data_IF_366953714342
#
_entry.id   IF_366953714342
#
_cell.length_a   1.000
_cell.length_b   1.000
_cell.length_c   1.000
_cell.angle_alpha   90.00
_cell.angle_beta   90.00
_cell.angle_gamma   90.00
#
_symmetry.space_group_name_H-M   'P 1'
#
loop_
_entity.id
_entity.type
_entity.pdbx_description
1 polymer ?
#
# COMPACT_ATOMS: atom_id res chain seq x y z
N UNK A 1 8.35 -9.74 5.78
CA UNK A 1 7.70 -8.63 5.93
C UNK A 1 6.17 -9.07 5.33
N UNK A 2 5.51 -9.60 6.01
CA UNK A 2 3.99 -9.60 5.64
C UNK A 2 3.32 -8.16 5.61
N UNK A 3 2.39 -7.87 4.29
CA UNK A 3 1.66 -6.80 4.57
C UNK A 3 0.29 -7.46 3.96
N UNK A 4 -0.56 -7.13 5.18
CA UNK A 4 -2.16 -7.68 4.79
C UNK A 4 -3.11 -6.93 4.95
N UNK A 5 -4.69 -6.55 4.73
CA UNK A 5 -5.48 -5.86 4.31
C UNK A 5 -6.71 -6.18 5.66
N UNK A 6 -7.70 -5.43 6.10
CA UNK A 6 -8.96 -5.36 6.24
C UNK A 6 -9.87 -4.16 5.58
N UNK A 7 -11.01 -5.05 6.12
CA UNK A 7 -12.23 -3.31 5.49
C UNK A 7 -13.09 -4.33 3.97
N UNK A 8 -12.11 -4.82 3.03
CA UNK A 8 -12.97 -5.27 1.95
C UNK A 8 -13.08 -7.01 1.89
N UNK A 9 -14.51 -7.59 1.53
CA UNK A 9 -14.58 -8.55 1.16
C UNK A 9 -14.75 -9.02 0.42
N UNK A 10 -14.51 -10.21 -0.98
CA UNK A 10 -14.74 -10.21 -1.81
C UNK A 10 -15.68 -11.39 -2.04
N UNK A 11 -16.81 -11.40 -2.70
CA UNK A 11 -18.07 -12.20 -1.78
C UNK A 11 -19.10 -12.47 -3.14
N UNK A 12 -19.07 -13.45 -4.04
CA UNK A 12 -19.83 -13.81 -5.35
C UNK A 12 -19.58 -12.67 -6.77
N UNK A 13 -17.86 -12.41 -6.38
CA UNK A 13 -17.76 -11.60 -7.85
C UNK A 13 -18.19 -9.84 -6.93
N UNK A 14 -18.17 -9.59 -5.94
CA UNK A 14 -18.33 -8.18 -5.34
C UNK A 14 -17.79 -7.77 -4.43
N UNK A 15 -17.30 -6.86 -4.29
CA UNK A 15 -16.70 -6.05 -3.03
C UNK A 15 -17.46 -5.56 -2.29
N UNK A 16 -17.54 -6.16 -1.07
CA UNK A 16 -18.44 -5.65 0.09
C UNK A 16 -17.79 -5.28 0.74
N UNK A 17 -18.11 -3.91 1.71
CA UNK A 17 -17.06 -3.21 2.43
C UNK A 17 -17.50 -2.95 4.08
N UNK A 18 -16.79 -3.17 5.11
CA UNK A 18 -17.31 -3.46 6.45
C UNK A 18 -15.58 -3.33 7.01
N UNK A 19 -15.72 -1.91 7.67
CA UNK A 19 -14.96 -1.03 8.87
C UNK A 19 -15.14 -1.00 10.14
N UNK A 20 -16.25 -1.82 10.45
CA UNK A 20 -16.82 -2.13 12.01
C UNK A 20 -15.39 -2.90 12.75
N UNK A 21 -15.12 -2.60 14.24
CA UNK A 21 -13.99 -3.11 15.03
C UNK A 21 -14.70 -4.18 15.09
N UNK A 22 -15.70 -4.87 14.92
CA UNK A 22 -15.77 -6.37 14.83
C UNK A 22 -15.28 -7.47 13.93
N UNK A 23 -15.42 -6.85 12.44
CA UNK A 23 -15.19 -7.21 11.57
C UNK A 23 -13.68 -6.92 11.27
N UNK A 24 -12.98 -5.93 12.12
CA UNK A 24 -11.34 -5.68 11.42
C UNK A 24 -10.77 -6.51 12.94
N UNK A 25 -10.95 -6.77 14.21
CA UNK A 25 -10.65 -7.91 15.01
C UNK A 25 -10.81 -9.31 14.21
N UNK A 26 -12.06 -9.86 13.87
CA UNK A 26 -11.89 -10.85 13.22
C UNK A 26 -11.24 -11.57 11.83
N UNK A 27 -11.23 -10.25 11.00
CA UNK A 27 -10.70 -10.34 9.73
C UNK A 27 -8.79 -10.03 9.70
N UNK A 28 -8.27 -9.51 11.43
CA UNK A 28 -6.78 -9.66 11.47
C UNK A 28 -7.15 -11.65 11.73
N UNK A 29 -7.60 -11.84 13.04
CA UNK A 29 -7.47 -12.93 13.67
C UNK A 29 -7.63 -14.16 12.82
N UNK A 30 -8.53 -13.98 11.53
CA UNK A 30 -8.64 -15.10 10.20
C UNK A 30 -7.23 -14.86 9.30
N UNK A 31 -6.97 -14.00 9.41
CA UNK A 31 -5.26 -13.53 8.46
C UNK A 31 -4.38 -14.31 9.36
N UNK A 32 -4.13 -14.03 10.45
CA UNK A 32 -3.29 -15.01 11.18
C UNK A 32 -3.24 -16.26 10.99
N UNK A 33 -4.26 -16.99 11.33
CA UNK A 33 -4.88 -18.08 11.13
C UNK A 33 -4.51 -18.92 9.66
N UNK A 34 -4.77 -17.77 8.51
CA UNK A 34 -4.43 -18.43 7.15
C UNK A 34 -3.26 -18.71 6.92
N UNK A 35 -2.36 -17.38 7.75
CA UNK A 35 -0.82 -17.23 6.84
C UNK A 35 0.05 -18.39 8.48
N UNK A 36 -0.60 -18.80 9.57
CA UNK A 36 -0.24 -19.81 10.04
C UNK A 36 1.05 -19.19 11.45
N UNK A 37 1.05 -17.76 11.77
CA UNK A 37 1.76 -16.74 12.26
C UNK A 37 0.79 -15.92 13.63
N UNK A 38 1.68 -15.73 14.31
CA UNK A 38 0.95 -15.01 15.47
C UNK A 38 1.11 -13.40 15.48
N UNK A 39 1.79 -12.73 14.40
CA UNK A 39 2.21 -11.10 13.91
C UNK A 39 1.82 -11.53 12.67
N UNK A 40 1.54 -10.22 12.13
CA UNK A 40 1.35 -9.72 10.82
C UNK A 40 1.95 -8.24 10.79
N UNK A 41 3.31 -7.99 10.21
CA UNK A 41 3.85 -6.78 10.03
C UNK A 41 3.48 -5.21 9.86
N UNK A 42 2.41 -5.98 8.77
CA UNK A 42 1.77 -4.20 8.49
C UNK A 42 0.08 -4.48 7.97
N UNK A 43 -0.59 -3.57 8.46
CA UNK A 43 -2.17 -4.30 8.00
C UNK A 43 -2.63 -3.00 7.70
N UNK A 44 -2.96 -3.10 6.44
CA UNK A 44 -3.94 -1.28 5.93
C UNK A 44 -5.19 -1.58 5.58
N UNK A 45 -5.96 -0.28 5.95
CA UNK A 45 -6.95 -0.20 5.84
C UNK A 45 -7.72 -0.59 3.93
N UNK A 46 -8.34 -1.20 3.76
CA UNK A 46 -8.63 -1.54 2.35
C UNK A 46 -9.77 -0.54 2.11
N UNK A 47 -9.80 0.46 1.35
CA UNK A 47 -10.79 1.63 1.14
C UNK A 47 -11.46 1.53 -0.06
N UNK A 48 -12.62 1.74 0.11
CA UNK A 48 -13.71 1.80 -1.47
C UNK A 48 -13.17 3.03 -2.07
N UNK A 49 -12.76 3.84 -1.52
CA UNK A 49 -12.19 5.01 -2.40
C UNK A 49 -12.97 6.46 -1.14
N UNK A 50 -13.60 6.34 -0.38
CA UNK A 50 -14.03 7.05 0.80
C UNK A 50 -13.26 7.69 1.76
N UNK A 51 -11.75 7.72 1.44
CA UNK A 51 -10.75 7.56 2.57
C UNK A 51 -11.22 8.11 3.74
N UNK A 52 -11.04 9.35 3.67
CA UNK A 52 -11.25 10.53 5.09
C UNK A 52 -12.74 9.86 5.61
N UNK A 53 -13.91 9.74 5.21
CA UNK A 53 -15.08 9.09 6.04
C UNK A 53 -14.68 7.84 6.58
N UNK A 54 -14.10 6.93 6.08
CA UNK A 54 -13.19 5.72 7.16
C UNK A 54 -12.78 6.22 8.09
N UNK A 55 -11.32 6.64 7.97
CA UNK A 55 -11.04 7.13 8.88
C UNK A 55 -11.33 8.06 10.20
N UNK A 56 -12.23 8.99 10.03
CA UNK A 56 -13.09 10.13 10.61
C UNK A 56 -14.28 9.73 11.71
N UNK A 57 -15.46 7.83 10.69
CA UNK A 57 -16.46 8.11 11.18
C UNK A 57 -16.63 6.59 11.49
N UNK A 58 -15.43 5.62 11.05
CA UNK A 58 -15.79 4.51 11.30
C UNK A 58 -15.16 3.93 12.94
N UNK A 59 -14.82 3.01 12.53
CA UNK A 59 -14.19 2.30 14.05
C UNK A 59 -12.68 1.61 13.37
N UNK A 60 -12.12 1.47 12.37
CA UNK A 60 -11.16 0.15 12.15
C UNK A 60 -9.99 1.12 12.25
N UNK A 61 -9.54 2.33 12.00
CA UNK A 61 -8.17 2.92 12.34
C UNK A 61 -8.33 2.84 14.27
N UNK A 62 -8.83 3.23 15.07
CA UNK A 62 -8.56 2.57 16.19
C UNK A 62 -8.53 1.56 16.73
N UNK A 63 -9.58 0.45 16.03
CA UNK A 63 -8.89 -0.76 15.87
C UNK A 63 -8.06 -1.13 15.62
N UNK A 64 -7.59 -1.05 14.92
CA UNK A 64 -5.50 -1.41 14.12
C UNK A 64 -4.94 -0.76 15.22
N UNK A 65 -4.90 0.00 15.57
CA UNK A 65 -4.58 0.69 16.93
C UNK A 65 -4.44 0.13 18.07
N UNK A 66 -5.67 -0.48 18.83
CA UNK A 66 -5.52 -1.32 19.90
C UNK A 66 -4.72 -2.84 19.48
N UNK A 67 -5.13 -3.48 18.41
CA UNK A 67 -4.36 -4.62 17.53
C UNK A 67 -2.74 -4.39 17.83
N UNK A 68 -2.56 -3.55 17.44
CA UNK A 68 -0.92 -2.80 17.21
C UNK A 68 -0.60 -2.78 18.90
N UNK A 69 -1.53 -2.68 19.76
CA UNK A 69 -1.01 -2.60 21.14
C UNK A 69 -0.24 -3.92 21.72
N UNK A 70 -1.72 -4.91 21.25
CA UNK A 70 -1.95 -6.27 21.49
C UNK A 70 -1.01 -7.28 21.11
N UNK A 71 -0.26 -6.50 20.20
CA UNK A 71 0.75 -7.18 19.60
C UNK A 71 0.61 -8.32 18.16
N UNK A 72 -0.69 -8.04 17.85
CA UNK A 72 -1.13 -9.22 16.73
C UNK A 72 -1.07 -8.55 15.23
N UNK A 73 -0.28 -7.12 15.29
CA UNK A 73 0.40 -6.54 14.35
C UNK A 73 1.65 -5.66 14.72
N UNK A 74 1.93 -5.16 13.26
CA UNK A 74 3.42 -4.26 13.75
C UNK A 74 3.17 -2.93 13.77
N UNK A 75 2.15 -3.05 12.82
CA UNK A 75 2.24 -1.69 12.11
C UNK A 75 0.78 -1.39 11.43
N UNK A 76 -0.02 -0.56 11.32
CA UNK A 76 -1.01 0.36 10.07
C UNK A 76 -1.40 1.23 9.75
N UNK A 77 -2.00 1.24 8.60
CA UNK A 77 -2.17 2.51 7.66
C UNK A 77 -2.66 2.50 7.12
N UNK A 78 -3.44 2.97 5.73
CA UNK A 78 -4.08 2.90 4.60
C UNK A 78 -3.79 2.22 3.22
N UNK A 79 -4.59 1.88 2.76
CA UNK A 79 -4.27 1.55 1.10
C UNK A 79 -5.28 2.75 0.56
N UNK A 80 -5.22 3.69 -0.11
CA UNK A 80 -6.03 4.62 0.27
C UNK A 80 -6.19 5.21 -1.82
N UNK A 81 -7.34 5.80 -1.76
CA UNK A 81 -7.33 6.58 -3.05
C UNK A 81 -7.36 8.07 -3.54
N UNK A 82 -7.29 8.44 -2.22
CA UNK A 82 -7.00 9.85 -1.76
C UNK A 82 -5.70 10.63 -1.57
N UNK A 83 -5.42 12.15 -1.49
CA UNK A 83 -4.80 12.88 -1.52
C UNK A 83 -4.57 13.23 0.43
N UNK A 84 -6.41 13.38 0.90
CA UNK A 84 -6.69 13.89 2.01
C UNK A 84 -6.76 12.47 2.87
N UNK A 85 -7.14 11.72 2.20
CA UNK A 85 -6.99 10.54 2.95
C UNK A 85 -6.26 9.87 3.29
N UNK A 86 -4.64 9.38 2.80
CA UNK A 86 -3.36 9.56 2.59
C UNK A 86 -2.45 10.20 4.11
N UNK A 87 -3.09 12.01 4.15
CA UNK A 87 -2.24 12.60 4.92
C UNK A 87 -2.94 12.50 5.93
N UNK A 88 -4.48 12.22 6.25
CA UNK A 88 -5.12 11.96 7.67
C UNK A 88 -4.35 10.61 8.13
N UNK A 89 -4.22 9.39 6.84
CA UNK A 89 -3.91 7.56 7.53
C UNK A 89 -2.24 8.72 8.87
N UNK A 90 -1.47 8.95 7.61
CA UNK A 90 -0.33 9.25 8.56
C UNK A 90 -0.06 10.35 9.77
N UNK A 91 -1.18 11.01 10.18
CA UNK A 91 -1.31 11.46 11.31
C UNK A 91 -1.26 10.57 12.52
N UNK A 92 -1.25 9.60 12.84
CA UNK A 92 -2.07 8.84 13.67
C UNK A 92 -1.32 6.98 13.06
N UNK A 93 -1.04 6.78 12.40
CA UNK A 93 -0.82 5.54 11.28
C UNK A 93 0.60 5.53 10.91
N UNK A 94 1.27 4.53 10.63
CA UNK A 94 2.54 4.45 10.50
C UNK A 94 2.97 4.13 8.84
N UNK A 95 1.76 3.45 8.23
CA UNK A 95 2.27 3.75 6.31
C UNK A 95 1.14 4.04 5.51
N UNK A 96 1.38 4.86 4.46
CA UNK A 96 0.34 5.01 3.37
C UNK A 96 0.64 4.15 2.33
N UNK A 97 -0.31 3.18 1.26
CA UNK A 97 -0.06 2.48 0.08
C UNK A 97 -0.63 3.97 -0.74
N UNK A 98 -0.01 4.10 -1.70
CA UNK A 98 -0.49 5.12 -2.67
C UNK A 98 -0.26 4.70 -4.05
N UNK A 99 -1.64 5.38 -4.91
CA UNK A 99 -0.83 5.27 -6.55
C UNK A 99 0.07 6.09 -6.83
N UNK A 100 1.30 5.30 -7.70
CA UNK A 100 2.04 5.97 -7.75
C UNK A 100 3.21 5.66 -9.35
N UNK A 101 2.55 6.75 -10.61
CA UNK A 101 2.63 5.97 -12.10
C UNK A 101 3.15 6.46 -12.90
N UNK A 102 3.80 6.47 -14.10
CA UNK A 102 3.54 7.61 -15.16
C UNK A 102 2.96 8.30 -15.42
N UNK A 103 1.38 7.51 -15.64
CA UNK A 103 0.02 8.23 -16.10
C UNK A 103 -0.26 8.82 -14.63
N UNK A 104 -0.19 8.84 -13.39
CA UNK A 104 -1.05 9.02 -12.22
C UNK A 104 0.09 9.00 -11.09
N UNK A 105 0.03 10.63 -10.94
CA UNK A 105 0.88 11.46 -9.85
C UNK A 105 0.03 12.13 -8.81
N UNK A 106 -1.13 11.82 -8.85
CA UNK A 106 -2.02 13.23 -8.10
C UNK A 106 -1.37 12.75 -6.30
N UNK A 107 -0.77 11.35 -5.88
CA UNK A 107 -0.95 11.47 -4.73
C UNK A 107 0.45 11.05 -4.21
N UNK A 108 0.98 12.57 -4.86
CA UNK A 108 2.60 12.29 -4.67
C UNK A 108 2.22 13.54 -3.25
N UNK A 109 1.58 14.19 -2.93
CA UNK A 109 2.27 15.13 -1.92
C UNK A 109 1.91 14.28 -0.70
N UNK A 110 1.30 12.86 -0.52
CA UNK A 110 1.40 12.37 0.61
C UNK A 110 2.91 11.32 0.51
N UNK A 111 3.25 11.09 -0.14
CA UNK A 111 4.77 10.40 -0.30
C UNK A 111 6.01 12.09 0.14
N UNK A 112 5.52 13.05 -0.16
CA UNK A 112 6.22 14.18 0.52
C UNK A 112 5.92 14.84 1.67
N UNK A 113 4.97 14.35 2.45
CA UNK A 113 4.86 14.32 3.79
C UNK A 113 4.92 13.42 4.48
N UNK A 114 5.20 11.81 3.97
CA UNK A 114 6.02 11.11 4.82
C UNK A 114 7.39 11.33 4.57
N UNK A 115 7.84 11.59 3.59
CA UNK A 115 9.47 11.75 3.82
C UNK A 115 9.44 13.04 4.88
N UNK A 116 8.92 13.62 5.29
CA UNK A 116 9.41 15.16 5.73
C UNK A 116 9.05 14.72 7.77
N UNK A 117 8.02 13.32 8.07
CA UNK A 117 7.71 13.26 8.82
C UNK A 117 8.08 11.63 9.15
N UNK A 118 8.87 11.65 8.45
CA UNK A 118 9.77 9.64 8.81
C UNK A 118 8.80 8.90 8.68
N UNK A 119 7.89 8.90 7.66
CA UNK A 119 6.44 7.98 7.56
C UNK A 119 6.73 6.98 6.51
N UNK A 120 6.16 5.51 6.82
CA UNK A 120 6.19 4.64 5.46
C UNK A 120 5.45 5.27 4.30
N UNK A 121 5.87 4.84 3.57
CA UNK A 121 5.27 4.62 1.94
C UNK A 121 5.28 3.77 1.26
N UNK A 122 4.44 2.71 0.50
CA UNK A 122 4.48 1.86 -0.57
C UNK A 122 3.65 2.43 -1.62
N UNK A 123 4.21 2.17 -2.45
CA UNK A 123 3.48 2.77 -4.00
C UNK A 123 2.71 1.08 -4.64
N UNK A 124 1.67 1.56 -4.94
CA UNK A 124 0.94 0.54 -5.81
C UNK A 124 0.62 0.41 -6.79
N UNK A 125 0.79 -0.03 -8.10
CA UNK A 125 0.52 0.12 -9.63
C UNK A 125 1.52 1.34 -9.85
N UNK A 126 2.68 0.90 -9.95
CA UNK A 126 3.89 1.21 -10.40
C UNK A 126 4.18 1.11 -11.78
N UNK A 127 3.51 -0.11 -12.31
CA UNK A 127 3.88 -0.17 -13.70
C UNK A 127 2.17 -0.35 -14.59
N UNK A 128 1.14 0.72 -13.68
CA UNK A 128 0.56 1.04 -14.42
C UNK A 128 -0.77 -0.10 -14.52
N UNK A 129 -0.78 -1.41 -13.56
CA UNK A 129 -1.12 -2.64 -13.65
C UNK A 129 -0.95 -3.42 -15.09
N UNK A 130 0.10 -3.36 -15.96
CA UNK A 130 0.73 -3.53 -17.09
C UNK A 130 0.75 -2.90 -18.09
N UNK A 131 0.01 -1.84 -17.68
CA UNK A 131 -0.65 -1.00 -18.99
C UNK A 131 1.22 0.40 -19.52
N UNK A 132 2.11 -0.11 -18.63
CA UNK A 132 2.66 0.49 -18.82
C UNK A 132 3.92 0.41 -20.27
N UNK A 133 3.75 1.29 -21.13
CA UNK A 133 4.36 1.37 -22.49
C UNK A 133 4.71 2.44 -22.86
N UNK A 134 5.91 2.65 -23.25
CA UNK A 134 6.66 3.58 -23.30
C UNK A 134 7.52 2.99 -25.21
N UNK A 135 7.88 3.90 -26.16
CA UNK A 135 8.73 4.03 -27.79
C UNK A 135 9.84 3.11 -27.62
N UNK A 136 9.59 2.81 -28.54
CA UNK A 136 11.03 1.88 -29.24
C UNK A 136 12.49 2.46 -28.31
N UNK A 137 12.92 1.27 -28.23
CA UNK A 137 13.96 1.96 -27.01
C UNK A 137 14.29 2.41 -26.04
N UNK A 138 13.33 2.21 -25.02
CA UNK A 138 12.92 2.62 -23.71
C UNK A 138 12.27 1.14 -22.70
N UNK A 139 13.25 1.14 -21.47
CA UNK A 139 12.20 -0.06 -21.00
C UNK A 139 11.52 0.30 -19.73
N UNK A 140 9.85 0.13 -20.11
CA UNK A 140 8.82 0.88 -19.24
C UNK A 140 8.78 0.48 -17.90
N UNK A 141 9.59 -0.38 -17.44
CA UNK A 141 9.78 -1.22 -16.04
C UNK A 141 10.39 0.39 -15.41
N UNK A 142 11.62 0.23 -15.94
CA UNK A 142 12.77 1.03 -15.46
C UNK A 142 12.83 2.50 -15.99
N UNK A 143 12.18 3.00 -16.39
CA UNK A 143 11.57 4.48 -16.35
C UNK A 143 10.27 4.48 -15.44
N UNK A 144 9.11 3.49 -15.39
CA UNK A 144 8.81 3.41 -14.19
C UNK A 144 8.99 3.59 -12.55
N UNK A 145 10.04 2.78 -12.61
CA UNK A 145 11.33 2.73 -11.19
C UNK A 145 12.12 3.63 -11.19
N UNK A 146 12.32 4.60 -12.61
CA UNK A 146 13.36 5.81 -12.13
C UNK A 146 12.18 6.75 -11.41
N UNK A 147 11.12 7.04 -11.71
CA UNK A 147 10.00 7.58 -11.35
C UNK A 147 9.81 7.61 -10.22
N UNK A 148 9.34 5.93 -9.80
CA UNK A 148 8.68 5.77 -8.35
C UNK A 148 9.93 6.34 -7.30
N UNK A 149 11.57 5.66 -7.36
CA UNK A 149 12.33 5.73 -6.76
C UNK A 149 13.01 7.23 -6.19
N UNK A 150 12.86 7.87 -7.39
CA UNK A 150 13.30 9.73 -7.48
C UNK A 150 12.76 9.86 -6.41
N UNK A 151 11.36 9.51 -5.85
CA UNK A 151 10.99 9.87 -4.24
C UNK A 151 11.44 9.24 -3.00
N UNK A 152 12.26 10.18 -2.38
CA UNK A 152 12.84 9.72 -0.88
C UNK A 152 12.29 9.25 -0.18
N UNK A 153 10.57 9.04 -0.19
CA UNK A 153 9.84 9.07 0.50
C UNK A 153 9.54 7.57 0.31
N UNK A 154 9.97 7.31 -0.97
CA UNK A 154 9.18 6.05 -1.42
C UNK A 154 10.32 4.76 -0.36
N UNK A 155 9.56 3.96 0.37
CA UNK A 155 10.31 2.64 0.55
C UNK A 155 10.20 1.59 0.06
N UNK A 156 9.37 0.97 -0.33
CA UNK A 156 9.19 0.01 -1.94
C UNK A 156 7.67 0.05 -2.52
N UNK A 157 7.95 -0.39 -3.47
CA UNK A 157 6.95 -0.87 -5.04
C UNK A 157 6.33 -1.75 -4.91
N UNK A 158 5.12 -2.32 -4.92
CA UNK A 158 4.49 -3.47 -4.71
C UNK A 158 4.38 -3.81 -6.41
N UNK A 159 4.84 -5.05 -6.84
CA UNK A 159 4.38 -5.19 -8.37
C UNK A 159 4.23 -6.57 -8.45
N UNK A 160 2.72 -6.79 -9.03
CA UNK A 160 2.05 -7.89 -9.18
C UNK A 160 2.54 -8.92 -10.42
N UNK A 161 3.22 -10.06 -10.10
CA UNK A 161 3.65 -10.94 -11.47
C UNK A 161 3.57 -11.99 -10.79
N UNK A 162 3.06 -13.36 -12.02
CA UNK A 162 3.18 -14.37 -11.59
C UNK A 162 4.00 -14.82 -12.50
N UNK A 163 5.00 -14.63 -13.40
CA UNK A 163 5.63 -14.71 -14.67
C UNK A 163 6.92 -14.37 -14.03
N UNK A 164 7.71 -15.56 -13.92
CA UNK A 164 9.14 -15.74 -13.25
C UNK A 164 10.42 -14.90 -13.71
N UNK A 165 10.17 -14.60 -15.33
CA UNK A 165 11.22 -13.69 -16.20
C UNK A 165 10.61 -12.31 -15.89
N UNK A 166 9.61 -11.92 -15.54
CA UNK A 166 8.96 -10.24 -16.14
C UNK A 166 9.45 -10.41 -14.09
N UNK A 167 9.30 -11.27 -12.93
CA UNK A 167 9.58 -10.75 -12.11
C UNK A 167 11.65 -10.74 -11.60
N UNK A 168 12.15 -11.69 -12.68
CA UNK A 168 14.03 -11.36 -12.51
C UNK A 168 14.04 -10.26 -13.26
N UNK A 169 13.49 -9.98 -14.36
CA UNK A 169 13.47 -8.32 -15.20
C UNK A 169 12.89 -7.39 -14.17
N UNK A 170 12.06 -7.25 -13.44
CA UNK A 170 11.57 -6.33 -12.71
C UNK A 170 12.39 -5.63 -11.73
N UNK A 171 13.12 -6.67 -11.22
CA UNK A 171 14.44 -6.71 -10.16
C UNK A 171 15.72 -5.97 -10.59
N UNK A 172 16.03 -6.54 -11.90
CA UNK A 172 17.25 -6.08 -12.65
C UNK A 172 17.03 -4.86 -12.92
N UNK A 173 15.34 -4.41 -13.36
CA UNK A 173 15.76 -2.75 -13.23
C UNK A 173 15.10 -1.98 -12.47
N UNK A 174 15.15 -2.36 -11.07
CA UNK A 174 14.49 -1.84 -9.51
C UNK A 174 16.05 -1.55 -9.33
N UNK A 175 17.22 -2.52 -9.35
CA UNK A 175 18.28 -2.55 -8.95
C UNK A 175 19.25 -1.73 -9.67
N UNK A 176 18.94 -1.51 -10.88
CA UNK A 176 19.76 -0.61 -12.25
C UNK A 176 18.56 0.89 -11.69
N UNK A 177 17.62 1.11 -11.52
CA UNK A 177 17.32 2.85 -10.49
C UNK A 177 17.93 3.23 -9.64
N UNK A 178 17.77 2.41 -8.69
CA UNK A 178 18.59 2.46 -7.58
C UNK A 178 19.97 2.98 -7.61
N UNK A 179 20.73 2.48 -8.37
CA UNK A 179 22.41 3.14 -8.40
C UNK A 179 22.34 4.46 -9.01
N UNK A 180 21.44 5.10 -10.24
CA UNK A 180 21.14 6.68 -10.35
C UNK A 180 20.67 7.67 -9.29
N UNK A 181 19.72 7.40 -8.42
CA UNK A 181 19.55 8.20 -7.63
C UNK A 181 20.10 8.37 -6.36
#
# INVERSE_FOLDING_TARGET
>A
MIVSKVGEEFVDGQSVFDFSAAHTRRSVERSLKRLETDRIELVLVHSDGNDLDILENSEVYPTLAALKREGLIGAYGLSGKTVEGGLRALREGDCAMVTYNLNERAERPVIEYAAAHAKGILVKKALASGHACLGAGQDPVRASFELVFDQPGVAAAIVGTINPLHLAHNVAMAAQALKKA
#
